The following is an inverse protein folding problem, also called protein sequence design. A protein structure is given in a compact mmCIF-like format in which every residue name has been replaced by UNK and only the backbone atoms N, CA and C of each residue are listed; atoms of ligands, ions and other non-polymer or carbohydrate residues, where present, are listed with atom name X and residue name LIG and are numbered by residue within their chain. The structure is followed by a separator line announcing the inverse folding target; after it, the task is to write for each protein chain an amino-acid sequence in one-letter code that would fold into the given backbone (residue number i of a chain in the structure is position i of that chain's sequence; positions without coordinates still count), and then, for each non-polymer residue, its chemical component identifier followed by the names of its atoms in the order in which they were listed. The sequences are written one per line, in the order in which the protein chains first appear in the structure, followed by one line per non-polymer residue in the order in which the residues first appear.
data_IF_967580148898
#
_entry.id   IF_967580148898
#
_cell.length_a   1.000
_cell.length_b   1.000
_cell.length_c   1.000
_cell.angle_alpha   90.00
_cell.angle_beta   90.00
_cell.angle_gamma   90.00
#
_symmetry.space_group_name_H-M   'P 1'
#
loop_
_entity.id
_entity.type
_entity.pdbx_description
1 polymer ?
#
# COMPACT_ATOMS: atom_id res chain seq x y z
N UNK A 1 8.62 -26.37 -15.05
CA UNK A 1 7.98 -24.83 -13.82
C UNK A 1 6.62 -25.12 -14.67
N UNK A 2 5.74 -24.64 -14.08
CA UNK A 2 4.33 -24.42 -14.36
C UNK A 2 3.93 -23.26 -15.17
N UNK A 3 3.44 -23.52 -16.24
CA UNK A 3 3.29 -22.31 -17.63
C UNK A 3 2.11 -21.39 -17.04
N UNK A 4 2.03 -20.97 -15.53
CA UNK A 4 0.88 -20.52 -15.21
C UNK A 4 1.02 -19.31 -14.46
N UNK A 5 0.33 -17.58 -15.19
CA UNK A 5 1.08 -16.86 -15.30
C UNK A 5 0.65 -16.14 -13.70
N UNK A 6 0.20 -17.36 -12.82
CA UNK A 6 0.22 -16.71 -11.44
C UNK A 6 0.71 -17.69 -10.32
N UNK A 7 1.17 -17.49 -9.40
CA UNK A 7 1.31 -18.36 -8.55
C UNK A 7 0.71 -18.69 -7.04
N UNK A 8 0.16 -20.24 -6.48
CA UNK A 8 -0.33 -20.41 -5.44
C UNK A 8 0.62 -20.92 -4.43
N UNK A 9 0.38 -20.93 -3.47
CA UNK A 9 1.61 -20.75 -1.77
C UNK A 9 0.10 -21.48 -0.85
N UNK A 10 0.67 -21.95 0.30
CA UNK A 10 0.12 -22.21 1.47
C UNK A 10 0.90 -20.78 2.38
N UNK A 11 0.32 -20.52 3.34
CA UNK A 11 0.50 -19.42 4.94
C UNK A 11 1.64 -20.30 5.37
N UNK A 12 2.94 -20.55 5.89
CA UNK A 12 3.60 -20.78 6.97
C UNK A 12 3.26 -21.39 7.82
N UNK A 13 3.82 -22.57 8.48
CA UNK A 13 3.01 -23.63 9.81
C UNK A 13 3.21 -23.21 10.92
N UNK A 14 3.92 -21.97 11.17
CA UNK A 14 3.99 -21.10 12.01
C UNK A 14 3.56 -19.69 12.39
N UNK A 15 2.36 -19.64 11.11
CA UNK A 15 1.99 -18.01 10.49
C UNK A 15 0.70 -18.27 11.27
N UNK A 16 0.28 -16.82 11.41
CA UNK A 16 -1.45 -16.48 11.64
C UNK A 16 -2.14 -17.00 10.39
N UNK A 17 -1.84 -17.54 9.56
CA UNK A 17 -2.78 -18.36 8.42
C UNK A 17 -1.54 -19.50 7.94
N UNK A 18 -1.24 -20.13 8.87
CA UNK A 18 -0.67 -21.52 8.58
C UNK A 18 -1.69 -22.61 8.25
N UNK A 19 -1.23 -23.32 6.53
CA UNK A 19 -1.91 -24.06 5.94
C UNK A 19 -3.27 -23.03 5.24
N UNK A 20 -3.61 -22.13 4.96
CA UNK A 20 -4.30 -21.09 4.20
C UNK A 20 -3.49 -21.08 3.08
N UNK A 21 -4.51 -21.06 2.20
CA UNK A 21 -3.97 -20.87 0.60
C UNK A 21 -4.13 -19.82 0.29
N UNK A 22 -2.66 -18.89 -0.54
CA UNK A 22 -2.81 -17.89 -0.87
C UNK A 22 -2.47 -17.98 -2.49
N UNK A 23 -3.28 -16.55 -3.29
CA UNK A 23 -2.83 -16.97 -4.70
C UNK A 23 -2.00 -15.02 -4.85
N UNK A 24 -0.94 -15.32 -5.66
CA UNK A 24 -0.26 -14.19 -5.89
C UNK A 24 -0.58 -14.00 -7.34
N UNK A 25 -0.71 -12.90 -7.89
CA UNK A 25 -1.01 -12.46 -9.65
C UNK A 25 -0.22 -11.24 -9.60
N UNK A 26 -0.21 -11.22 -11.36
CA UNK A 26 0.50 -9.53 -11.79
C UNK A 26 -0.08 -8.71 -11.52
N UNK A 27 0.63 -7.49 -11.20
CA UNK A 27 -0.04 -6.13 -10.88
C UNK A 27 -1.51 -5.54 -12.16
N UNK A 28 -0.94 -6.33 -13.49
CA UNK A 28 -1.53 -5.75 -14.70
C UNK A 28 -2.82 -6.66 -14.85
N UNK A 29 -3.01 -7.87 -14.08
CA UNK A 29 -4.16 -8.76 -13.95
C UNK A 29 -5.58 -8.13 -13.28
N UNK A 30 -6.14 -7.33 -13.70
CA UNK A 30 -7.47 -6.84 -13.52
C UNK A 30 -8.21 -7.60 -13.43
N UNK A 31 -8.85 -8.44 -14.72
CA UNK A 31 -9.74 -9.16 -14.38
C UNK A 31 -9.60 -10.04 -12.93
N UNK A 32 -8.62 -10.75 -13.26
CA UNK A 32 -8.59 -11.96 -12.12
C UNK A 32 -8.25 -11.36 -10.87
N UNK A 33 -8.10 -9.91 -10.32
CA UNK A 33 -8.08 -9.46 -9.70
C UNK A 33 -9.68 -9.02 -8.95
N UNK A 34 -10.11 -8.50 -10.20
CA UNK A 34 -11.30 -8.27 -9.52
C UNK A 34 -12.34 -9.61 -9.34
N UNK A 35 -12.52 -10.52 -9.58
CA UNK A 35 -12.50 -11.82 -9.41
C UNK A 35 -12.06 -12.46 -7.71
N UNK A 36 -11.16 -11.89 -7.96
CA UNK A 36 -10.65 -12.38 -5.98
C UNK A 36 -11.30 -11.11 -5.25
N UNK A 37 -11.60 -10.21 -5.52
CA UNK A 37 -12.37 -9.28 -4.39
C UNK A 37 -13.96 -9.83 -4.36
N UNK A 38 -14.11 -10.18 -5.72
CA UNK A 38 -16.23 -10.95 -5.71
C UNK A 38 -15.82 -11.62 -5.18
N UNK A 39 -14.43 -12.80 -4.85
CA UNK A 39 -14.69 -14.33 -3.99
C UNK A 39 -14.89 -14.04 -2.70
N UNK A 40 -14.07 -12.47 -2.03
CA UNK A 40 -14.01 -12.39 -0.54
C UNK A 40 -12.29 -12.34 -0.31
N UNK A 41 -11.82 -12.61 -1.41
CA UNK A 41 -10.30 -13.04 -1.06
C UNK A 41 -9.38 -11.72 -0.22
N UNK A 42 -8.50 -12.14 0.56
CA UNK A 42 -8.24 -10.57 1.35
C UNK A 42 -6.65 -10.31 1.01
N UNK A 43 -6.41 -8.71 0.29
CA UNK A 43 -4.86 -9.20 0.38
C UNK A 43 -4.22 -8.74 1.58
N UNK A 44 -2.77 -9.60 1.53
CA UNK A 44 -2.15 -9.36 2.94
C UNK A 44 -0.92 -9.50 2.39
N UNK A 45 -0.73 -9.20 1.02
CA UNK A 45 0.74 -8.43 0.47
C UNK A 45 0.64 -8.25 -0.67
N UNK A 46 1.61 -7.64 -1.53
CA UNK A 46 1.98 -7.07 -2.51
C UNK A 46 0.99 -7.80 -3.88
N UNK A 47 0.33 -7.52 -4.00
CA UNK A 47 -0.63 -8.61 -5.35
C UNK A 47 -0.64 -9.87 -4.57
N UNK A 48 -0.66 -10.47 -3.55
CA UNK A 48 -1.03 -11.50 -2.23
C UNK A 48 -2.26 -11.92 -2.01
N UNK A 49 -3.59 -12.40 -2.59
CA UNK A 49 -4.55 -12.68 -2.21
C UNK A 49 -4.58 -13.93 -1.22
N UNK A 50 -5.59 -13.80 0.22
CA UNK A 50 -5.70 -15.54 1.17
C UNK A 50 -7.13 -15.03 0.47
N UNK A 51 -7.38 -16.31 0.17
CA UNK A 51 -8.34 -17.35 0.05
C UNK A 51 -9.18 -17.30 0.92
N UNK A 52 -10.54 -17.44 0.25
CA UNK A 52 -11.65 -17.81 1.47
C UNK A 52 -11.73 -19.34 1.57
N UNK A 53 -11.68 -19.62 2.68
CA UNK A 53 -11.76 -21.38 2.75
C UNK A 53 -12.97 -22.15 2.06
N UNK A 54 -12.85 -23.52 0.88
CA UNK A 54 -13.88 -23.69 0.58
C UNK A 54 -14.03 -23.65 -0.95
N UNK A 55 -13.67 -22.16 -1.49
CA UNK A 55 -13.70 -21.61 -2.26
C UNK A 55 -12.55 -22.45 -3.27
N UNK A 56 -11.20 -22.36 -3.15
CA UNK A 56 -9.80 -22.62 -3.02
C UNK A 56 -9.93 -22.66 -4.66
N UNK A 57 -10.41 -24.29 -4.81
CA UNK A 57 -10.48 -24.89 -6.26
C UNK A 57 -11.12 -23.92 -7.56
N UNK A 58 -12.44 -23.44 -6.96
CA UNK A 58 -13.05 -22.81 -7.74
C UNK A 58 -12.36 -21.17 -7.96
N UNK A 59 -11.86 -20.95 -7.28
CA UNK A 59 -11.39 -19.74 -7.44
C UNK A 59 -10.32 -19.67 -8.85
N UNK A 60 -9.31 -20.82 -8.05
CA UNK A 60 -8.16 -21.33 -9.38
C UNK A 60 -8.58 -21.42 -10.34
N UNK A 61 -9.81 -22.10 -10.75
CA UNK A 61 -10.41 -22.60 -11.90
C UNK A 61 -10.42 -21.07 -12.84
N UNK A 62 -11.33 -20.42 -12.10
CA UNK A 62 -11.29 -18.71 -13.14
C UNK A 62 -10.08 -18.28 -13.05
N UNK A 63 -9.21 -18.12 -12.14
CA UNK A 63 -7.81 -17.10 -12.80
C UNK A 63 -7.38 -18.30 -13.41
N UNK A 64 -7.36 -19.33 -13.79
CA UNK A 64 -6.84 -19.88 -14.99
C UNK A 64 -6.91 -19.65 -16.46
N UNK A 65 -8.18 -19.19 -16.10
CA UNK A 65 -9.40 -18.73 -17.77
C UNK A 65 -8.56 -17.26 -17.57
N UNK A 66 -8.92 -16.11 -16.55
CA UNK A 66 -8.92 -15.20 -16.77
C UNK A 66 -7.41 -14.36 -16.84
N UNK A 67 -6.22 -15.20 -16.25
CA UNK A 67 -4.92 -14.81 -16.22
C UNK A 67 -4.50 -14.58 -17.63
N UNK A 68 -5.42 -15.45 -18.45
CA UNK A 68 -4.69 -15.26 -20.09
C UNK A 68 -5.26 -13.86 -20.72
N UNK A 69 -6.25 -14.41 -20.14
CA UNK A 69 -7.42 -12.88 -20.92
C UNK A 69 -6.29 -11.58 -20.40
N UNK A 70 -6.12 -11.46 -18.92
CA UNK A 70 -5.35 -10.08 -18.66
C UNK A 70 -4.06 -10.22 -19.29
N UNK A 71 -3.06 -11.30 -19.65
CA UNK A 71 -2.15 -11.37 -19.96
C UNK A 71 -2.07 -10.52 -21.38
N UNK A 72 -3.59 -10.76 -22.06
CA UNK A 72 -2.98 -10.48 -23.66
C UNK A 72 -3.83 -9.58 -23.80
N UNK A 73 -4.34 -8.91 -22.34
CA UNK A 73 -4.80 -7.35 -22.66
C UNK A 73 -3.76 -6.70 -22.08
N UNK A 74 -2.78 -6.94 -21.63
CA UNK A 74 -1.30 -6.39 -21.02
C UNK A 74 -0.17 -5.91 -22.18
N UNK A 75 -0.34 -7.35 -23.17
CA UNK A 75 0.43 -7.58 -24.24
C UNK A 75 0.11 -6.11 -25.45
N UNK A 76 -1.23 -5.70 -24.97
CA UNK A 76 -1.66 -4.26 -25.99
C UNK A 76 -1.65 -3.04 -25.29
N UNK A 77 -1.29 -3.28 -23.79
CA UNK A 77 -1.25 -1.83 -23.07
C UNK A 77 0.03 -1.53 -22.75
N UNK A 78 1.21 -2.60 -22.90
CA UNK A 78 2.73 -1.96 -22.88
C UNK A 78 3.14 -2.69 -23.90
N UNK A 79 4.55 -2.56 -23.97
CA UNK A 79 5.56 -3.00 -25.20
C UNK A 79 6.47 -3.06 -24.31
N UNK A 80 7.50 -3.87 -24.25
CA UNK A 80 9.09 -3.87 -23.81
C UNK A 80 10.21 -2.90 -24.63
N UNK A 81 10.37 -2.58 -24.50
CA UNK A 81 11.75 -1.55 -25.12
C UNK A 81 12.90 -1.83 -24.77
N UNK A 82 14.17 -1.85 -25.44
CA UNK A 82 15.67 -2.06 -24.73
C UNK A 82 15.80 -0.54 -23.62
N UNK A 83 16.48 -0.99 -22.56
CA UNK A 83 16.75 0.76 -21.96
C UNK A 83 17.20 1.38 -22.45
N UNK A 84 18.03 1.60 -23.37
CA UNK A 84 19.09 2.52 -24.06
C UNK A 84 18.18 2.98 -24.69
N UNK A 85 16.93 3.19 -25.19
CA UNK A 85 16.29 3.27 -25.90
C UNK A 85 15.06 4.30 -25.31
N UNK A 86 14.69 3.53 -24.08
CA UNK A 86 13.72 3.57 -23.50
C UNK A 86 14.20 5.74 -22.53
N UNK A 87 15.27 5.69 -22.80
CA UNK A 87 15.99 7.03 -22.28
C UNK A 87 15.92 7.76 -22.80
N UNK A 88 15.70 7.40 -24.13
CA UNK A 88 15.60 9.01 -24.93
C UNK A 88 14.09 9.36 -25.25
N UNK A 89 13.08 8.47 -24.27
CA UNK A 89 11.91 8.42 -24.41
C UNK A 89 10.95 9.80 -23.09
N UNK A 90 10.17 10.14 -23.26
CA UNK A 90 9.35 11.05 -22.76
C UNK A 90 7.62 11.07 -22.74
N UNK A 91 7.59 10.72 -21.50
CA UNK A 91 5.93 10.80 -21.25
C UNK A 91 5.46 11.61 -21.92
N UNK A 92 4.39 11.58 -23.11
CA UNK A 92 3.72 12.56 -23.95
C UNK A 92 3.99 12.12 -25.12
N UNK A 93 5.33 11.41 -25.31
CA UNK A 93 5.83 11.07 -26.79
C UNK A 93 4.75 10.40 -27.51
N UNK A 94 4.71 9.94 -28.98
CA UNK A 94 4.08 8.67 -29.76
C UNK A 94 4.86 7.47 -29.88
N UNK A 95 4.40 6.43 -29.63
CA UNK A 95 5.18 5.03 -29.52
C UNK A 95 4.04 4.26 -30.22
N UNK A 96 4.51 3.15 -31.20
CA UNK A 96 3.65 2.69 -31.73
C UNK A 96 3.49 1.22 -30.96
N UNK A 97 2.49 1.00 -30.35
CA UNK A 97 2.13 -0.21 -29.58
C UNK A 97 2.00 -1.37 -30.18
N UNK A 98 1.78 -1.57 -31.09
CA UNK A 98 1.23 -2.09 -32.21
C UNK A 98 -0.20 -2.68 -32.29
N UNK A 99 -0.52 -3.88 -33.23
CA UNK A 99 -1.62 -4.60 -33.09
C UNK A 99 -3.20 -3.22 -32.90
N UNK A 100 -4.15 -3.65 -32.78
CA UNK A 100 -5.24 -2.84 -32.68
C UNK A 100 -4.81 -0.98 -31.98
N UNK A 101 -3.84 -0.95 -30.87
CA UNK A 101 -3.75 0.20 -30.15
C UNK A 101 -2.90 1.79 -31.61
N UNK A 102 -1.63 0.58 -31.84
CA UNK A 102 -1.09 1.10 -32.87
C UNK A 102 -0.31 2.56 -32.35
N UNK A 103 -0.41 3.55 -32.83
CA UNK A 103 0.65 4.78 -32.28
C UNK A 103 0.01 5.69 -31.02
N UNK A 104 0.45 5.54 -29.86
CA UNK A 104 -0.45 6.09 -28.94
C UNK A 104 0.87 6.73 -27.77
N UNK A 105 0.00 7.71 -27.39
CA UNK A 105 1.08 8.75 -26.39
C UNK A 105 1.39 7.71 -25.14
N UNK A 106 2.73 7.95 -25.20
CA UNK A 106 3.54 7.25 -23.69
C UNK A 106 2.77 7.62 -22.63
N UNK A 107 2.03 7.12 -21.69
CA UNK A 107 1.71 7.75 -20.51
C UNK A 107 2.40 7.25 -19.47
N UNK A 108 3.26 6.15 -18.82
CA UNK A 108 4.36 5.91 -18.41
C UNK A 108 5.37 4.82 -18.74
N UNK A 109 6.33 4.81 -18.02
CA UNK A 109 7.84 4.52 -18.30
C UNK A 109 8.24 3.84 -17.07
N UNK A 110 8.09 2.43 -16.65
CA UNK A 110 8.76 1.36 -16.17
C UNK A 110 10.26 1.67 -15.92
N UNK A 111 10.41 1.58 -14.62
CA UNK A 111 11.71 0.97 -13.75
C UNK A 111 12.48 -0.22 -15.34
N UNK A 112 14.09 -0.01 -15.09
CA UNK A 112 15.17 -1.10 -16.18
C UNK A 112 14.96 -2.47 -15.31
N UNK A 113 15.15 -3.33 -15.92
CA UNK A 113 15.45 -4.73 -15.42
C UNK A 113 16.18 -5.48 -16.56
N UNK A 114 16.36 -6.81 -15.83
CA UNK A 114 17.24 -7.89 -17.00
C UNK A 114 16.37 -9.28 -16.49
N UNK A 115 15.53 -9.77 -17.15
CA UNK A 115 14.93 -11.10 -17.38
C UNK A 115 15.90 -12.08 -17.37
N UNK A 116 16.20 -13.00 -16.62
CA UNK A 116 17.46 -14.07 -15.92
C UNK A 116 16.88 -14.86 -17.15
N UNK A 117 15.58 -15.33 -17.77
CA UNK A 117 14.87 -16.35 -18.69
C UNK A 117 14.07 -15.69 -19.37
N UNK A 118 13.19 -16.47 -20.42
CA UNK A 118 12.23 -16.33 -21.13
C UNK A 118 11.27 -15.93 -19.89
N UNK A 119 9.84 -15.35 -20.66
CA UNK A 119 9.24 -15.07 -19.64
C UNK A 119 8.20 -15.48 -20.22
N UNK A 120 7.43 -16.63 -19.13
CA UNK A 120 5.97 -17.14 -19.47
C UNK A 120 4.68 -15.62 -19.48
N UNK A 121 5.27 -14.23 -19.34
CA UNK A 121 4.29 -13.14 -19.11
C UNK A 121 4.22 -12.33 -20.13
N UNK A 122 5.35 -12.58 -20.69
CA UNK A 122 5.48 -11.85 -22.02
C UNK A 122 6.86 -12.32 -22.74
N UNK A 123 6.41 -12.94 -24.19
CA UNK A 123 7.35 -13.71 -24.77
C UNK A 123 8.44 -12.45 -26.15
N UNK A 124 8.39 -11.30 -25.67
CA UNK A 124 8.97 -10.67 -26.67
C UNK A 124 9.90 -9.79 -25.81
N UNK A 125 10.02 -9.83 -24.54
CA UNK A 125 11.50 -10.06 -23.46
C UNK A 125 12.63 -10.94 -24.15
N UNK A 126 13.64 -10.30 -23.96
CA UNK A 126 14.76 -11.09 -24.15
C UNK A 126 16.23 -11.12 -22.94
N UNK A 127 15.92 -12.12 -22.92
CA UNK A 127 16.73 -12.44 -21.73
C UNK A 127 18.01 -12.62 -21.64
N UNK A 128 18.68 -11.79 -20.26
CA UNK A 128 20.19 -11.26 -20.29
C UNK A 128 20.13 -9.82 -21.07
N UNK A 129 19.05 -9.48 -21.52
CA UNK A 129 19.26 -7.52 -21.88
C UNK A 129 18.68 -7.32 -20.88
N UNK A 130 18.65 -5.84 -20.73
CA UNK A 130 18.06 -4.42 -19.99
C UNK A 130 17.03 -4.18 -20.99
N UNK A 131 16.02 -4.32 -20.63
CA UNK A 131 14.65 -3.74 -20.68
C UNK A 131 13.83 -2.73 -19.73
N UNK A 132 12.57 -2.13 -20.50
CA UNK A 132 11.81 -1.07 -19.80
C UNK A 132 10.43 -1.54 -20.36
N UNK A 133 9.26 -2.00 -19.55
CA UNK A 133 8.16 -1.70 -20.29
C UNK A 133 7.14 -0.14 -20.57
N UNK A 134 7.28 0.28 -21.38
CA UNK A 134 6.46 1.82 -21.87
C UNK A 134 5.07 1.04 -22.11
N UNK A 135 4.36 2.43 -21.42
CA UNK A 135 2.38 2.01 -20.76
C UNK A 135 1.79 3.35 -21.85
N UNK A 136 0.62 2.61 -22.49
CA UNK A 136 -0.27 3.38 -22.69
C UNK A 136 -1.15 4.04 -22.00
N UNK A 137 -2.67 4.69 -22.36
CA UNK A 137 -3.56 5.00 -21.05
C UNK A 137 -4.29 4.10 -20.90
N UNK A 138 -4.75 2.77 -21.87
CA UNK A 138 -5.31 1.60 -21.20
C UNK A 138 -4.64 0.52 -20.14
N UNK A 139 -3.75 0.82 -19.68
CA UNK A 139 -2.52 0.41 -18.98
C UNK A 139 -3.29 0.41 -17.47
N UNK A 140 -3.36 -0.76 -16.69
CA UNK A 140 -3.60 -0.30 -15.20
C UNK A 140 -3.29 0.55 -14.00
N UNK A 141 -3.47 1.35 -13.72
CA UNK A 141 -2.86 2.07 -12.55
C UNK A 141 -1.88 1.27 -11.45
N UNK A 142 -2.37 0.14 -11.14
CA UNK A 142 -1.36 -0.45 -10.36
C UNK A 142 -0.21 -1.41 -11.17
N UNK A 143 -0.20 -1.26 -12.51
CA UNK A 143 0.92 -1.77 -13.22
C UNK A 143 1.53 -1.12 -13.53
N UNK A 144 1.57 0.68 -13.49
CA UNK A 144 2.51 1.70 -13.53
C UNK A 144 3.40 1.86 -13.02
N UNK A 145 4.51 2.55 -13.16
CA UNK A 145 5.05 3.24 -11.91
C UNK A 145 4.26 4.73 -11.65
N UNK A 146 4.50 4.59 -10.14
CA UNK A 146 4.42 5.61 -9.33
C UNK A 146 4.51 7.18 -9.78
N UNK A 147 4.09 7.68 -10.59
CA UNK A 147 4.81 9.23 -10.54
C UNK A 147 5.46 9.62 -9.47
N UNK A 148 7.02 9.76 -9.42
CA UNK A 148 7.46 10.48 -8.39
C UNK A 148 7.13 11.58 -8.28
N UNK A 149 6.24 11.92 -6.90
CA UNK A 149 5.83 12.91 -6.23
C UNK A 149 7.09 14.16 -6.60
N UNK A 150 6.94 15.34 -6.95
CA UNK A 150 7.83 16.67 -7.11
C UNK A 150 8.05 16.88 -5.68
N UNK A 151 8.94 17.26 -5.02
CA UNK A 151 9.38 17.96 -3.89
C UNK A 151 8.13 18.68 -3.48
N UNK A 152 7.38 19.24 -4.52
CA UNK A 152 6.21 20.24 -3.75
C UNK A 152 5.37 19.71 -3.35
N UNK A 153 4.83 18.51 -4.16
CA UNK A 153 3.86 17.50 -4.02
C UNK A 153 4.23 16.54 -2.33
N UNK A 154 5.68 16.39 -2.25
CA UNK A 154 6.16 15.82 -0.67
C UNK A 154 5.66 16.35 0.53
N UNK A 155 6.37 17.74 0.57
CA UNK A 155 6.07 18.91 0.95
C UNK A 155 4.26 19.31 1.30
N UNK A 156 4.29 19.23 0.48
CA UNK A 156 2.39 19.26 0.52
C UNK A 156 1.57 18.22 1.30
N UNK A 157 2.01 16.85 1.08
CA UNK A 157 1.76 15.72 1.82
C UNK A 157 2.43 15.77 3.21
N UNK A 158 3.24 15.61 3.17
CA UNK A 158 4.04 16.37 4.28
C UNK A 158 3.22 17.40 5.79
N UNK A 159 2.85 18.31 4.81
CA UNK A 159 1.99 19.20 6.06
C UNK A 159 0.69 18.53 5.86
N UNK A 160 0.14 17.96 4.98
CA UNK A 160 -1.51 17.46 5.21
C UNK A 160 -1.07 16.41 6.24
N UNK A 161 -0.33 15.74 6.35
CA UNK A 161 0.01 14.52 7.79
C UNK A 161 0.49 14.99 8.59
N UNK A 162 1.54 16.27 8.91
CA UNK A 162 1.05 16.90 9.82
C UNK A 162 -0.06 17.37 10.66
N UNK A 163 -0.61 18.08 9.44
CA UNK A 163 -1.95 18.93 9.94
C UNK A 163 -3.22 17.33 10.47
N UNK A 164 -3.16 16.51 9.97
CA UNK A 164 -3.86 15.50 10.41
C UNK A 164 -3.44 14.67 11.42
N UNK A 165 -2.32 14.70 11.90
CA UNK A 165 -1.36 14.15 12.96
C UNK A 165 -2.14 15.10 14.28
N UNK A 166 -1.92 16.67 14.02
CA UNK A 166 -2.01 17.91 15.28
C UNK A 166 -3.41 17.61 15.48
N UNK A 167 -4.30 17.38 14.71
CA UNK A 167 -6.02 16.66 14.36
C UNK A 167 -6.35 16.36 15.55
N UNK A 168 -5.40 14.71 15.56
CA UNK A 168 -5.47 13.67 16.38
C UNK A 168 -5.21 14.01 17.55
N UNK A 169 -3.89 14.92 17.61
CA UNK A 169 -3.33 15.02 18.84
C UNK A 169 -4.06 15.83 19.89
N UNK A 170 -4.85 16.70 19.41
CA UNK A 170 -5.85 17.39 19.83
C UNK A 170 -6.72 16.38 20.88
N UNK A 171 -6.89 15.31 20.67
CA UNK A 171 -8.14 14.66 21.30
C UNK A 171 -7.39 13.46 22.13
N UNK A 172 -6.17 13.52 22.21
CA UNK A 172 -5.67 12.08 22.79
C UNK A 172 -4.73 12.37 23.95
N UNK A 173 -3.78 11.92 24.51
CA UNK A 173 -2.52 12.18 24.93
C UNK A 173 -2.31 10.30 25.26
N UNK A 174 -0.97 10.87 25.36
CA UNK A 174 0.19 8.93 25.54
C UNK A 174 0.08 8.87 26.98
N UNK A 175 -0.20 7.27 27.54
CA UNK A 175 -0.41 6.89 28.74
C UNK A 175 0.66 5.65 28.80
N UNK A 176 1.05 5.42 30.21
CA UNK A 176 1.30 4.28 30.02
C UNK A 176 0.30 2.75 30.21
N UNK A 177 0.83 1.66 29.15
CA UNK A 177 -0.13 0.56 29.50
C UNK A 177 -0.44 0.55 30.97
N UNK A 178 -1.69 0.10 31.16
CA UNK A 178 -2.48 -0.22 32.25
C UNK A 178 -2.10 1.01 33.12
N UNK A 179 -2.18 2.20 33.30
CA UNK A 179 -2.06 3.37 34.11
C UNK A 179 -3.21 3.80 34.31
N UNK A 180 -3.98 3.66 33.53
CA UNK A 180 -5.54 4.42 32.93
C UNK A 180 -6.87 3.75 32.58
N UNK A 181 -7.97 3.23 32.92
CA UNK A 181 -8.69 2.37 32.10
C UNK A 181 -9.94 3.51 31.18
N UNK A 182 -11.03 2.90 30.24
CA UNK A 182 -11.93 3.61 29.79
C UNK A 182 -12.54 3.82 30.74
N UNK A 183 -13.71 5.37 30.93
CA UNK A 183 -13.92 5.67 31.64
C UNK A 183 -12.93 6.32 32.93
N UNK A 184 -11.85 6.00 32.75
CA UNK A 184 -11.12 7.37 33.57
C UNK A 184 -10.68 8.25 33.36
N UNK A 185 -9.53 9.45 34.06
CA UNK A 185 -9.32 10.68 33.80
C UNK A 185 -7.84 10.79 33.32
N UNK A 186 -7.84 11.63 32.68
CA UNK A 186 -6.43 12.14 32.22
C UNK A 186 -6.18 13.29 31.85
N UNK A 187 -5.26 13.98 32.40
CA UNK A 187 -4.94 15.12 32.28
C UNK A 187 -4.33 16.03 30.75
N UNK A 188 -5.32 17.05 29.96
CA UNK A 188 -4.73 17.18 28.72
C UNK A 188 -4.88 18.90 28.31
N UNK A 189 -4.01 19.18 28.00
CA UNK A 189 -3.76 20.27 28.13
C UNK A 189 -4.07 21.62 29.41
N UNK A 190 -3.76 20.96 30.60
CA UNK A 190 -3.90 21.42 31.94
C UNK A 190 -5.54 21.10 32.47
N UNK A 191 -6.05 20.81 31.64
CA UNK A 191 -7.85 19.94 32.14
C UNK A 191 -8.10 18.67 31.97
N UNK A 192 -8.48 18.13 33.76
CA UNK A 192 -9.07 17.09 33.23
C UNK A 192 -10.19 16.48 32.35
N UNK A 193 -10.04 15.23 31.57
CA UNK A 193 -10.89 15.17 30.84
C UNK A 193 -11.08 13.24 30.81
N UNK A 194 -12.36 12.85 30.81
CA UNK A 194 -12.89 11.71 30.65
C UNK A 194 -12.04 10.71 29.24
N UNK A 195 -11.49 9.50 29.34
CA UNK A 195 -11.36 8.79 28.69
C UNK A 195 -12.43 7.91 28.33
N UNK A 196 -12.71 7.91 26.91
CA UNK A 196 -13.77 7.40 25.77
C UNK A 196 -13.13 6.28 25.18
N UNK A 197 -11.78 6.06 24.98
CA UNK A 197 -11.12 4.63 24.15
C UNK A 197 -10.02 4.99 24.36
N UNK A 198 -9.07 3.35 24.74
CA UNK A 198 -7.56 3.38 25.02
C UNK A 198 -7.67 2.80 23.55
N UNK A 199 -6.37 3.24 22.80
CA UNK A 199 -5.83 2.61 21.75
C UNK A 199 -4.74 1.52 21.47
N UNK A 200 -4.23 0.91 20.58
CA UNK A 200 -2.97 0.06 20.62
C UNK A 200 -1.50 0.25 21.72
N UNK A 201 -1.47 -0.43 22.23
CA UNK A 201 -0.23 -0.43 23.00
C UNK A 201 1.06 -0.50 22.08
N UNK A 202 2.14 0.30 22.36
CA UNK A 202 3.61 0.09 21.27
C UNK A 202 4.42 0.41 22.59
N UNK A 203 5.73 0.29 22.51
CA UNK A 203 6.75 0.21 23.22
C UNK A 203 8.01 1.36 22.35
N UNK A 204 8.33 2.60 23.38
CA UNK A 204 9.40 2.92 23.32
C UNK A 204 10.77 2.41 22.57
N UNK A 205 11.19 2.23 21.79
CA UNK A 205 12.08 1.71 21.47
C UNK A 205 13.42 2.80 21.60
N UNK A 206 13.66 4.11 21.17
CA UNK A 206 14.83 4.77 21.18
C UNK A 206 14.44 6.27 21.72
N UNK A 207 15.51 6.43 21.88
CA UNK A 207 15.32 8.17 22.55
C UNK A 207 14.85 9.22 21.69
N UNK A 208 15.01 9.15 20.25
CA UNK A 208 14.43 9.85 19.67
C UNK A 208 12.59 9.69 19.05
N UNK A 209 12.13 8.34 19.30
CA UNK A 209 10.85 8.11 20.01
C UNK A 209 10.21 8.98 20.70
N UNK A 210 11.04 8.92 22.05
CA UNK A 210 11.00 9.73 23.62
C UNK A 210 10.62 11.29 23.24
N UNK A 211 11.83 11.97 22.54
CA UNK A 211 11.78 13.36 22.14
C UNK A 211 11.09 13.62 21.13
N UNK A 212 10.87 12.86 19.94
CA UNK A 212 9.38 12.91 19.07
C UNK A 212 7.77 13.55 19.98
N UNK A 213 7.38 12.11 21.03
CA UNK A 213 6.40 12.42 21.51
C UNK A 213 6.40 13.41 22.65
N UNK A 214 7.57 13.94 23.38
CA UNK A 214 7.35 14.99 24.23
C UNK A 214 7.37 16.14 23.52
N UNK A 215 8.03 16.46 22.59
CA UNK A 215 7.76 17.70 21.44
C UNK A 215 6.09 17.82 20.98
N UNK A 216 5.81 16.27 21.08
CA UNK A 216 4.23 17.00 20.49
C UNK A 216 2.66 17.10 21.91
N UNK A 217 3.49 15.97 22.99
CA UNK A 217 2.82 15.91 24.38
C UNK A 217 4.35 16.76 25.21
N UNK A 218 4.09 17.55 25.73
CA UNK A 218 5.22 18.07 27.29
C UNK A 218 5.05 17.59 28.23
N UNK A 219 3.72 16.93 28.67
CA UNK A 219 3.52 16.72 30.05
C UNK A 219 3.49 14.82 30.15
N UNK A 220 4.00 14.61 28.91
CA UNK A 220 3.70 13.26 28.82
C UNK A 220 5.20 12.49 29.74
N UNK A 221 4.85 11.94 30.73
CA UNK A 221 5.90 11.25 31.70
C UNK A 221 6.12 9.83 30.94
N UNK A 222 6.88 9.43 29.71
CA UNK A 222 7.42 8.77 29.34
C UNK A 222 8.85 8.22 29.44
N UNK A 223 9.80 7.26 29.28
CA UNK A 223 10.71 6.96 28.96
C UNK A 223 11.22 5.96 28.17
N UNK A 224 12.23 5.52 27.44
CA UNK A 224 12.88 4.43 26.80
C UNK A 224 12.53 2.98 27.30
N UNK A 225 12.10 2.38 26.43
CA UNK A 225 11.47 1.12 26.91
C UNK A 225 10.18 1.15 27.20
N UNK A 226 9.72 2.20 27.81
CA UNK A 226 8.00 2.48 28.40
C UNK A 226 7.11 2.13 27.10
N UNK A 227 6.33 1.01 27.55
CA UNK A 227 4.80 0.84 27.57
C UNK A 227 3.73 1.44 26.84
N UNK A 228 3.46 2.42 25.99
CA UNK A 228 2.32 3.18 25.73
C UNK A 228 1.17 2.98 25.05
N UNK A 229 0.33 3.78 25.52
CA UNK A 229 -0.85 3.85 24.60
C UNK A 229 -1.41 5.01 24.71
N UNK A 230 -2.20 5.58 23.43
CA UNK A 230 -2.59 6.48 23.55
C UNK A 230 -4.41 6.26 24.49
N UNK A 231 -4.72 7.11 25.52
CA UNK A 231 -6.10 7.60 25.81
C UNK A 231 -6.69 8.62 24.58
N UNK A 232 -7.92 8.17 24.66
CA UNK A 232 -8.80 9.34 23.41
C UNK A 232 -9.76 9.62 24.43
N UNK A 233 -9.97 11.14 24.09
CA UNK A 233 -11.31 11.47 24.54
C UNK A 233 -12.25 12.68 23.38
N UNK A 234 -13.22 13.36 23.69
CA UNK A 234 -14.18 14.00 23.49
C UNK A 234 -13.13 15.35 23.35
N UNK A 235 -12.82 16.17 22.57
CA UNK A 235 -12.80 17.39 22.92
C UNK A 235 -13.46 18.29 23.57
N UNK A 236 -12.84 18.79 25.07
CA UNK A 236 -13.66 19.54 25.95
C UNK A 236 -14.73 20.74 25.07
N UNK A 237 -16.16 21.24 24.96
CA UNK A 237 -16.93 22.09 24.44
C UNK A 237 -15.71 23.17 24.80
N UNK A 238 -15.63 24.48 23.78
CA UNK A 238 -14.66 25.82 23.89
C UNK A 238 -16.00 26.06 25.16
N UNK A 239 -15.38 26.73 26.19
CA UNK A 239 -16.48 27.77 27.27
C UNK A 239 -16.84 29.09 26.49
N UNK A 240 -18.07 29.10 26.32
CA UNK A 240 -18.96 30.48 25.53
C UNK A 240 -18.24 31.35 26.72
N UNK A 241 -17.63 32.12 25.74
CA UNK A 241 -17.01 33.57 26.11
C UNK A 241 -18.00 34.09 26.67
N UNK A 242 -17.94 34.82 27.95
CA UNK A 242 -19.41 35.41 28.25
C UNK A 242 -19.22 36.77 27.38
N UNK A 243 -20.75 37.00 26.95
CA UNK A 243 -20.92 37.71 25.97
C UNK A 243 -20.91 39.30 26.97
N UNK A 244 -19.64 40.43 26.63
CA UNK A 244 -19.72 41.33 26.81
C UNK A 244 -20.67 42.47 25.90
#
# INVERSE_FOLDING_TARGET
MSDKLYSTFAGKADGNFAGRTFAKISGYMVASRETLKEAGAEMKGPNSYLLPEGQEDAIIAKLDTLSVQDQAQAMKDRTPVAAADAAKMNIGDKFDFGGTVGEAPIVGIGSAFTPRSASAHDDRLEAGKEQVYVYNANAPKSAMPKPEMTAEEKAAKSEARAASVADRDANRVPVIEGSVAEGGTVTAGGNDVTVSKLGKAWALEDQEAVDALKARFPDAEVEVGSKIQFANFEAPEPAEEPAM
#
